data_IF_826250670072
#
_entry.id   IF_826250670072
#
_cell.length_a   1.000
_cell.length_b   1.000
_cell.length_c   1.000
_cell.angle_alpha   90.00
_cell.angle_beta   90.00
_cell.angle_gamma   90.00
#
_symmetry.space_group_name_H-M   'P 1'
#
loop_
_entity.id
_entity.type
_entity.pdbx_description
1 polymer ?
#
# COMPACT_ATOMS: atom_id res chain seq x y z
N UNK A 1 32.80 13.39 49.46
CA UNK A 1 31.54 13.91 48.57
C UNK A 1 31.97 14.28 47.17
N UNK A 2 31.89 13.76 46.46
CA UNK A 2 31.72 13.83 45.07
C UNK A 2 30.36 13.89 44.26
N UNK A 3 29.13 14.98 44.34
CA UNK A 3 28.12 15.01 44.06
C UNK A 3 27.53 15.96 42.86
N UNK A 4 28.99 16.18 42.43
CA UNK A 4 28.58 17.11 41.51
C UNK A 4 29.04 16.84 39.66
N UNK A 5 29.00 15.12 39.45
CA UNK A 5 29.60 15.07 38.21
C UNK A 5 28.48 14.55 37.11
N UNK A 6 27.21 14.43 37.44
CA UNK A 6 26.43 13.09 36.65
C UNK A 6 25.32 14.05 36.49
N UNK A 7 24.90 15.60 36.43
CA UNK A 7 24.02 16.55 35.99
C UNK A 7 24.28 16.80 34.08
N UNK A 8 25.45 16.48 34.05
CA UNK A 8 25.53 17.60 32.57
C UNK A 8 25.39 16.45 31.09
N UNK A 9 24.62 15.14 31.28
CA UNK A 9 24.14 14.39 30.12
C UNK A 9 22.78 14.41 30.09
N UNK A 10 21.82 15.79 30.25
CA UNK A 10 21.00 15.33 30.19
C UNK A 10 20.21 15.77 29.16
N UNK A 11 20.91 17.05 28.37
CA UNK A 11 20.33 18.02 28.05
C UNK A 11 20.90 18.39 26.57
N UNK A 12 21.64 17.70 25.62
CA UNK A 12 21.93 17.60 24.77
C UNK A 12 21.77 17.19 23.47
N UNK A 13 20.27 17.01 23.74
CA UNK A 13 19.63 16.87 22.06
C UNK A 13 19.35 18.06 21.35
N UNK A 14 20.54 18.17 20.86
CA UNK A 14 19.68 19.22 19.08
C UNK A 14 18.81 18.92 18.95
N UNK A 15 18.23 20.45 18.59
CA UNK A 15 16.44 20.30 17.86
C UNK A 15 16.68 19.88 16.87
N UNK A 16 16.38 18.92 16.43
CA UNK A 16 15.99 18.18 14.75
C UNK A 16 15.58 19.56 14.02
N UNK A 17 16.33 19.76 13.37
CA UNK A 17 15.57 20.53 12.09
C UNK A 17 14.19 20.14 11.68
N UNK A 18 13.21 21.38 11.92
CA UNK A 18 11.84 21.10 11.49
C UNK A 18 11.68 20.62 10.31
N UNK A 19 11.06 19.40 9.73
CA UNK A 19 11.05 18.66 8.29
C UNK A 19 10.42 19.68 7.44
N UNK A 20 11.32 19.68 6.28
CA UNK A 20 10.36 20.56 4.89
C UNK A 20 9.23 19.69 4.91
N UNK A 21 8.23 20.92 4.75
CA UNK A 21 7.14 20.47 4.36
C UNK A 21 6.86 19.20 3.26
N UNK A 22 6.45 17.90 3.84
CA UNK A 22 6.17 17.34 2.30
C UNK A 22 5.35 17.75 1.22
N UNK A 23 5.88 17.63 -0.34
CA UNK A 23 5.46 17.81 -1.09
C UNK A 23 3.65 16.90 -1.33
N UNK A 24 2.36 17.27 -1.22
CA UNK A 24 1.51 16.49 -1.26
C UNK A 24 1.01 16.24 -2.62
N UNK A 25 1.07 15.46 -3.43
CA UNK A 25 0.43 15.09 -4.71
C UNK A 25 -0.69 14.94 -4.53
N UNK A 26 -1.91 16.02 -5.42
CA UNK A 26 -3.20 15.80 -5.09
C UNK A 26 -3.48 15.40 -6.52
N UNK A 27 -4.25 14.93 -6.25
CA UNK A 27 -5.41 13.98 -7.26
C UNK A 27 -6.90 14.02 -7.48
N UNK A 28 -7.16 13.53 -8.23
CA UNK A 28 -8.89 13.23 -8.38
C UNK A 28 -9.29 11.25 -8.43
N UNK A 29 -9.51 10.84 -7.12
CA UNK A 29 -9.70 9.31 -7.54
C UNK A 29 -11.26 9.27 -8.20
N UNK A 30 -10.53 8.30 -9.41
CA UNK A 30 -11.99 7.48 -10.25
C UNK A 30 -12.91 7.28 -9.91
N UNK A 31 -13.09 6.78 -8.42
CA UNK A 31 -14.32 5.97 -7.49
C UNK A 31 -15.34 7.55 -7.29
N UNK A 32 -14.75 8.82 -7.22
CA UNK A 32 -15.80 10.00 -7.08
C UNK A 32 -16.51 9.97 -8.09
N UNK A 33 -16.15 9.80 -9.32
CA UNK A 33 -17.29 9.90 -10.32
C UNK A 33 -18.25 8.61 -10.24
N UNK A 34 -18.02 7.79 -9.51
CA UNK A 34 -19.16 6.56 -9.60
C UNK A 34 -20.07 7.02 -8.35
N UNK A 35 -19.39 8.00 -7.10
CA UNK A 35 -20.28 8.40 -6.27
C UNK A 35 -21.18 10.24 -6.26
N UNK A 36 -22.46 9.73 -6.39
CA UNK A 36 -23.12 11.20 -6.45
C UNK A 36 -22.95 11.73 -5.42
N UNK A 37 -22.71 11.70 -4.14
CA UNK A 37 -22.61 12.27 -2.85
C UNK A 37 -21.13 12.88 -2.68
N UNK A 38 -19.71 12.08 -3.44
CA UNK A 38 -18.56 12.20 -3.19
C UNK A 38 -17.94 13.57 -3.21
N UNK A 39 -18.86 14.34 -3.95
CA UNK A 39 -18.26 16.18 -3.91
C UNK A 39 -18.69 17.13 -2.78
N UNK A 40 -20.18 15.77 -2.36
CA UNK A 40 -20.90 16.69 -1.31
C UNK A 40 -20.83 16.35 0.33
N UNK A 41 -19.89 15.23 0.59
CA UNK A 41 -19.20 14.59 1.90
C UNK A 41 -17.50 14.83 1.97
N UNK A 42 -16.84 14.87 0.91
CA UNK A 42 -15.77 14.82 0.81
C UNK A 42 -15.39 15.63 -0.06
N UNK A 43 -15.23 16.94 0.47
CA UNK A 43 -14.82 18.53 -0.56
C UNK A 43 -13.34 18.17 -0.81
N UNK A 44 -13.06 18.94 -2.27
CA UNK A 44 -11.74 18.72 -2.60
C UNK A 44 -10.96 17.58 -2.88
N UNK A 45 -9.65 17.89 -3.20
CA UNK A 45 -8.99 17.12 -3.94
C UNK A 45 -8.47 16.13 -3.11
N UNK A 46 -8.29 14.46 -3.98
CA UNK A 46 -7.73 13.71 -3.56
C UNK A 46 -5.98 13.76 -3.14
N UNK A 47 -5.80 12.69 -2.25
CA UNK A 47 -3.91 12.65 -1.66
C UNK A 47 -3.90 11.73 -1.36
N UNK A 48 -2.48 10.77 -1.01
CA UNK A 48 -2.06 9.64 -0.42
C UNK A 48 -1.78 10.07 1.16
N UNK A 49 -2.89 9.51 1.95
CA UNK A 49 -2.74 9.36 3.29
C UNK A 49 -1.90 8.12 3.81
N UNK A 50 -0.32 9.10 4.22
CA UNK A 50 0.67 7.94 5.09
C UNK A 50 -0.07 7.72 6.10
N UNK A 51 0.35 6.35 6.40
CA UNK A 51 -0.63 5.21 7.66
C UNK A 51 0.39 5.02 8.32
N UNK A 52 0.40 4.63 9.83
CA UNK A 52 1.28 4.71 10.62
C UNK A 52 2.46 3.23 10.68
N UNK A 53 1.90 2.78 10.26
CA UNK A 53 3.14 1.45 9.44
C UNK A 53 3.72 2.12 7.87
N UNK A 54 3.62 3.24 7.74
CA UNK A 54 4.15 3.97 6.57
C UNK A 54 3.63 4.01 5.00
N UNK A 55 2.66 2.83 5.05
CA UNK A 55 1.76 2.53 3.91
C UNK A 55 1.11 4.07 3.59
N UNK A 56 1.07 4.07 2.12
CA UNK A 56 0.22 5.43 1.66
C UNK A 56 -1.45 4.57 0.61
N UNK A 57 -2.50 5.65 1.65
CA UNK A 57 -3.61 4.79 0.62
C UNK A 57 -4.03 6.26 0.60
N UNK A 58 -5.45 6.10 -0.43
CA UNK A 58 -6.23 6.89 -1.35
C UNK A 58 -7.39 7.49 -0.38
N UNK A 59 -7.41 8.91 -0.14
CA UNK A 59 -8.07 9.68 1.17
C UNK A 59 -9.60 9.53 0.64
N UNK A 60 -9.81 9.32 -0.54
CA UNK A 60 -11.34 8.24 -0.85
C UNK A 60 -11.73 7.65 -0.61
N UNK A 61 -11.06 6.12 -1.13
CA UNK A 61 -11.68 4.98 -1.52
C UNK A 61 -10.69 4.22 -0.45
N UNK A 62 -9.65 4.39 -0.07
CA UNK A 62 -8.62 4.25 0.36
C UNK A 62 -7.85 2.42 0.34
N UNK A 63 -7.70 2.66 -1.32
CA UNK A 63 -6.54 1.96 -2.15
C UNK A 63 -5.08 2.41 -1.67
N UNK A 64 -4.53 1.37 -1.92
CA UNK A 64 -3.22 1.35 -1.14
C UNK A 64 -2.45 1.74 -2.97
N UNK A 65 -1.56 2.58 -2.56
CA UNK A 65 -0.50 3.49 -3.69
C UNK A 65 -0.22 2.46 -4.24
N UNK A 66 -0.13 2.82 -5.66
CA UNK A 66 1.06 1.92 -6.70
C UNK A 66 1.86 1.55 -6.19
N UNK A 67 3.02 1.91 -5.36
CA UNK A 67 4.26 1.53 -5.11
C UNK A 67 4.23 0.60 -3.93
N UNK A 68 3.39 0.71 -2.92
CA UNK A 68 3.38 -0.07 -1.75
C UNK A 68 2.27 -1.05 -2.07
N UNK A 69 1.40 -1.13 -2.90
CA UNK A 69 1.04 -2.46 -3.37
C UNK A 69 2.09 -3.17 -4.24
N UNK A 70 2.78 -2.90 -5.06
CA UNK A 70 3.87 -3.54 -5.85
C UNK A 70 5.13 -3.82 -4.98
N UNK A 71 5.43 -3.30 -3.96
CA UNK A 71 6.55 -3.79 -2.88
C UNK A 71 5.86 -5.02 -1.94
N UNK A 72 4.38 -4.90 -1.50
CA UNK A 72 4.01 -6.10 -0.66
C UNK A 72 3.58 -7.41 -1.72
N UNK A 73 3.47 -7.28 -2.60
CA UNK A 73 3.18 -8.49 -4.19
C UNK A 73 4.37 -8.96 -4.44
N UNK A 74 5.35 -8.07 -4.87
CA UNK A 74 6.91 -8.88 -4.68
C UNK A 74 7.26 -9.08 -3.50
N UNK A 75 6.80 -8.91 -2.03
CA UNK A 75 7.65 -9.96 -1.20
C UNK A 75 7.12 -11.28 -1.18
N UNK A 76 5.45 -11.07 -1.56
CA UNK A 76 4.76 -12.37 -1.40
C UNK A 76 5.06 -12.92 -2.55
N UNK A 77 5.28 -12.47 -3.59
CA UNK A 77 6.07 -13.70 -4.90
C UNK A 77 7.22 -13.96 -4.62
N UNK A 78 8.06 -13.17 -3.35
CA UNK A 78 9.72 -13.73 -3.12
C UNK A 78 9.33 -15.15 -2.19
N UNK A 79 8.29 -15.06 -1.49
CA UNK A 79 7.87 -15.93 -0.18
C UNK A 79 8.75 -15.55 0.93
N UNK A 80 8.65 -14.28 1.42
CA UNK A 80 8.84 -13.50 2.38
C UNK A 80 7.06 -14.28 3.44
N UNK A 81 7.52 -14.39 4.69
CA UNK A 81 6.48 -14.99 5.44
C UNK A 81 5.78 -13.74 6.03
N UNK A 82 4.58 -13.83 6.34
CA UNK A 82 3.37 -13.02 6.25
C UNK A 82 3.40 -12.41 5.44
N UNK A 83 3.86 -12.38 4.11
CA UNK A 83 2.68 -11.23 3.05
C UNK A 83 1.37 -12.00 2.45
N UNK A 84 0.88 -11.32 1.67
CA UNK A 84 -0.15 -12.40 1.23
C UNK A 84 -0.68 -11.45 -0.05
N UNK A 85 -1.55 -11.99 -0.99
CA UNK A 85 -2.10 -11.53 -1.95
C UNK A 85 -3.10 -12.10 -2.78
N UNK A 86 -4.12 -11.70 -2.92
CA UNK A 86 -5.32 -12.25 -2.97
C UNK A 86 -6.53 -11.55 -4.24
N UNK A 87 -6.51 -11.42 -5.27
CA UNK A 87 -7.17 -11.43 -6.24
C UNK A 87 -8.42 -11.50 -5.88
N UNK A 88 -9.25 -10.34 -6.30
CA UNK A 88 -11.27 -10.85 -6.39
C UNK A 88 -11.56 -11.28 -7.56
N UNK A 89 -13.14 -11.91 -6.94
CA UNK A 89 -13.82 -11.77 -8.12
C UNK A 89 -14.07 -10.79 -9.33
N UNK A 90 -14.26 -9.15 -8.84
CA UNK A 90 -13.88 -7.86 -9.44
C UNK A 90 -12.47 -7.98 -9.56
N UNK A 91 -11.76 -8.15 -11.09
CA UNK A 91 -10.71 -7.87 -11.87
C UNK A 91 -10.27 -6.65 -11.39
N UNK A 92 -10.94 -5.66 -11.13
CA UNK A 92 -10.30 -4.36 -10.87
C UNK A 92 -9.99 -4.34 -9.50
N UNK A 93 -10.12 -5.05 -8.37
CA UNK A 93 -9.54 -4.99 -6.96
C UNK A 93 -8.98 -6.03 -6.83
N UNK A 94 -8.08 -5.88 -5.64
CA UNK A 94 -7.04 -7.09 -5.18
C UNK A 94 -6.81 -6.80 -3.81
N UNK A 95 -6.21 -7.72 -2.94
CA UNK A 95 -6.02 -7.55 -1.60
C UNK A 95 -4.55 -7.97 -1.60
N UNK A 96 -3.60 -7.01 -0.80
CA UNK A 96 -2.42 -7.25 -0.47
C UNK A 96 -2.61 -7.16 0.99
N UNK A 97 -1.07 -7.77 1.56
CA UNK A 97 -1.21 -7.41 3.10
C UNK A 97 0.88 -7.58 3.57
N UNK A 98 0.66 -6.75 4.46
CA UNK A 98 2.33 -6.99 5.09
C UNK A 98 2.28 -7.80 6.43
N UNK A 99 3.57 -8.53 7.16
CA UNK A 99 3.32 -8.50 8.41
C UNK A 99 2.81 -7.64 9.24
N UNK A 100 2.01 -7.70 10.33
CA UNK A 100 1.56 -6.24 11.39
C UNK A 100 -0.20 -5.56 10.70
N UNK A 101 -0.01 -5.80 9.96
CA UNK A 101 -1.42 -5.32 9.41
C UNK A 101 -2.56 -5.98 9.00
N UNK A 102 -3.85 -5.85 10.42
CA UNK A 102 -4.36 -6.39 10.41
C UNK A 102 -5.56 -6.14 9.58
N UNK A 103 -5.92 -4.49 9.49
CA UNK A 103 -6.91 -3.90 8.92
C UNK A 103 -6.94 -2.54 8.33
N UNK A 104 -7.82 -2.18 7.61
CA UNK A 104 -7.44 -1.20 6.73
C UNK A 104 -6.89 0.26 7.82
N UNK A 105 -7.03 -0.04 9.10
CA UNK A 105 -7.04 0.63 10.20
C UNK A 105 -5.42 1.07 10.46
N UNK A 106 -4.77 -0.19 10.03
CA UNK A 106 -3.44 -0.33 10.31
C UNK A 106 -2.62 -0.02 9.47
N UNK A 107 -3.24 0.00 7.87
CA UNK A 107 -2.27 0.05 7.11
C UNK A 107 -3.09 -0.51 5.73
N UNK A 108 -2.61 -0.11 4.92
CA UNK A 108 -3.23 -0.82 3.12
C UNK A 108 -3.11 -1.89 2.72
N UNK A 109 -4.70 -2.64 2.57
CA UNK A 109 -4.76 -4.05 2.78
C UNK A 109 -5.41 -3.98 1.53
N UNK A 110 -5.78 -2.92 0.24
CA UNK A 110 -6.58 -3.41 -0.42
C UNK A 110 -5.97 -2.47 -1.88
N UNK A 111 -6.07 -3.01 -3.40
CA UNK A 111 -5.69 -1.72 -4.42
C UNK A 111 -6.45 -2.46 -5.28
N UNK A 112 -6.81 -0.79 -5.74
CA UNK A 112 -7.65 -0.69 -7.00
C UNK A 112 -7.25 -0.42 -8.79
N UNK A 113 -6.94 -1.27 -9.49
CA UNK A 113 -6.60 -0.96 -10.70
C UNK A 113 -6.77 0.42 -11.23
N UNK A 114 -7.37 1.30 -11.06
CA UNK A 114 -7.17 2.99 -11.44
C UNK A 114 -6.30 3.60 -10.70
N UNK A 115 -5.41 3.06 -9.49
CA UNK A 115 -4.39 3.89 -8.93
C UNK A 115 -3.21 3.52 -9.57
N UNK A 116 -3.11 2.36 -10.58
CA UNK A 116 -1.54 1.98 -11.47
C UNK A 116 -1.49 2.82 -12.41
N UNK A 117 0.02 3.81 -12.69
CA UNK A 117 0.31 3.92 -13.81
C UNK A 117 0.03 2.99 -15.19
N UNK A 118 -0.67 3.30 -15.82
CA UNK A 118 -0.98 2.59 -16.84
C UNK A 118 -0.24 2.89 -18.00
N UNK A 119 0.39 4.01 -18.26
CA UNK A 119 1.64 4.75 -19.26
C UNK A 119 2.77 3.91 -19.79
N UNK A 120 2.49 3.12 -20.79
CA UNK A 120 3.45 2.27 -21.43
C UNK A 120 5.00 3.18 -20.90
N UNK A 121 5.85 1.94 -20.58
CA UNK A 121 7.43 2.43 -20.62
C UNK A 121 7.68 1.51 -19.09
N UNK A 122 8.88 1.80 -18.51
CA UNK A 122 10.08 0.57 -17.47
C UNK A 122 8.86 0.62 -16.45
N UNK A 123 8.18 1.86 -15.81
CA UNK A 123 7.50 1.46 -14.96
C UNK A 123 6.33 0.40 -15.27
N UNK A 124 5.51 0.61 -15.95
CA UNK A 124 4.41 -0.53 -16.76
C UNK A 124 5.37 -1.92 -16.80
N UNK A 125 6.26 -1.93 -17.10
CA UNK A 125 6.69 -3.43 -17.55
C UNK A 125 7.29 -3.66 -16.45
N UNK A 126 7.09 -3.28 -14.92
CA UNK A 126 7.95 -3.73 -13.97
C UNK A 126 6.46 -3.63 -13.29
N UNK A 127 5.34 -3.00 -13.25
CA UNK A 127 4.49 -3.76 -12.99
C UNK A 127 3.67 -5.02 -13.12
N UNK A 128 3.74 -4.97 -14.37
CA UNK A 128 3.37 -6.59 -15.14
C UNK A 128 3.83 -8.03 -14.63
N UNK A 129 5.30 -7.21 -14.67
CA UNK A 129 6.22 -8.52 -14.45
C UNK A 129 6.24 -8.69 -12.82
N UNK A 130 6.29 -8.14 -11.82
CA UNK A 130 5.97 -8.09 -10.48
C UNK A 130 4.24 -8.74 -10.28
N UNK A 131 3.71 -8.28 -10.77
CA UNK A 131 2.20 -8.96 -10.91
C UNK A 131 1.91 -10.16 -11.49
N UNK A 132 2.46 -10.49 -12.93
CA UNK A 132 2.69 -11.98 -13.26
C UNK A 132 3.10 -12.58 -12.30
N UNK A 133 4.53 -12.15 -11.43
CA UNK A 133 4.93 -13.72 -10.55
C UNK A 133 4.08 -13.72 -9.27
N UNK A 134 3.41 -12.61 -8.51
CA UNK A 134 2.33 -12.72 -7.77
C UNK A 134 0.98 -13.64 -8.46
N UNK A 135 0.94 -13.42 -9.69
CA UNK A 135 -0.39 -14.21 -10.05
C UNK A 135 0.03 -15.82 -10.11
N UNK A 136 0.95 -16.12 -10.58
CA UNK A 136 1.83 -17.01 -11.09
C UNK A 136 1.99 -18.31 -9.66
N UNK A 137 2.25 -17.22 -8.49
CA UNK A 137 2.53 -18.02 -7.24
C UNK A 137 1.07 -18.14 -6.41
N UNK A 138 -0.05 -17.14 -6.70
CA UNK A 138 -1.05 -17.27 -6.21
C UNK A 138 -2.21 -18.51 -7.05
N UNK A 139 -1.26 -18.86 -8.14
CA UNK A 139 -2.23 -19.49 -9.10
C UNK A 139 -1.76 -21.25 -8.60
N UNK A 140 -0.56 -21.52 -7.96
CA UNK A 140 -0.11 -22.73 -8.17
C UNK A 140 -0.10 -23.05 -6.22
N UNK A 141 -0.40 -21.49 -5.66
CA UNK A 141 -0.91 -21.93 -4.24
C UNK A 141 -2.30 -22.35 -4.19
N UNK A 142 -3.22 -22.09 -4.99
CA UNK A 142 -5.05 -21.87 -5.35
C UNK A 142 -5.02 -24.00 -5.84
N UNK A 143 -3.95 -24.31 -6.80
CA UNK A 143 -4.08 -25.71 -7.42
C UNK A 143 -3.22 -26.80 -6.42
N UNK A 144 -2.93 -26.67 -5.56
CA UNK A 144 -2.37 -27.12 -4.40
C UNK A 144 -3.34 -27.26 -3.05
N UNK A 145 -3.79 -26.16 -2.91
CA UNK A 145 -5.16 -26.11 -1.81
C UNK A 145 -6.41 -26.64 -2.63
N UNK A 146 -6.65 -26.88 -3.84
CA UNK A 146 -7.72 -27.16 -4.44
C UNK A 146 -7.94 -28.28 -5.36
N UNK A 147 -6.64 -28.62 -5.96
CA UNK A 147 -6.46 -29.33 -6.82
C UNK A 147 -6.88 -29.00 -8.13
N UNK A 148 -7.14 -29.10 -9.57
CA UNK A 148 -6.92 -28.91 -10.78
C UNK A 148 -8.39 -28.17 -10.83
N UNK A 149 -8.91 -27.32 -11.18
CA UNK A 149 -9.57 -26.67 -11.98
C UNK A 149 -10.49 -28.27 -12.93
N UNK A 150 -11.79 -28.49 -12.70
CA UNK A 150 -12.51 -29.71 -13.06
C UNK A 150 -13.06 -28.64 -14.70
N UNK A 151 -12.20 -28.85 -15.21
CA UNK A 151 -12.80 -28.94 -16.75
C UNK A 151 -12.33 -28.16 -17.44
N UNK A 152 -10.35 -27.28 -17.75
CA UNK A 152 -9.63 -26.99 -18.08
C UNK A 152 -8.92 -28.33 -19.25
#
# INVERSE_FOLDING_TARGET
MKIRQIIARLFGRKAQPAAEPEEVAYFRCRDRDNNPLADRSFPGFDHWRKQPNGDRTCSFCGSLHEDDFLEIIDAYARGEPGYSFDPTTKGYKRYAHRPGVQNASQGGIKFYGWHADQTPGPRWDRHKEIHGRAMARYRAEMQEAFGPKKGE
#
